data_IF_514699656982
#
_entry.id   IF_514699656982
#
_cell.length_a   1.000
_cell.length_b   1.000
_cell.length_c   1.000
_cell.angle_alpha   90.00
_cell.angle_beta   90.00
_cell.angle_gamma   90.00
#
_symmetry.space_group_name_H-M   'P 1'
#
loop_
_entity.id
_entity.type
_entity.pdbx_description
1 polymer ?
#
# COMPACT_ATOMS: atom_id res chain seq x y z
N UNK A 1 -30.18 38.51 32.28
CA UNK A 1 -31.09 37.85 32.94
C UNK A 1 -30.29 36.29 33.18
N UNK A 2 -28.84 36.30 33.74
CA UNK A 2 -28.50 35.17 34.06
C UNK A 2 -27.38 34.58 33.03
N UNK A 3 -26.19 34.34 33.12
CA UNK A 3 -25.19 33.75 32.23
C UNK A 3 -25.28 31.80 33.12
N UNK A 4 -24.38 31.19 32.39
CA UNK A 4 -24.55 29.56 31.97
C UNK A 4 -24.35 28.66 32.98
N UNK A 5 -24.45 27.59 33.02
CA UNK A 5 -24.11 25.87 33.31
C UNK A 5 -23.92 24.93 32.36
N UNK A 6 -22.73 24.53 32.16
CA UNK A 6 -22.11 23.39 31.36
C UNK A 6 -22.11 22.32 32.67
N UNK A 7 -22.71 21.06 33.02
CA UNK A 7 -22.06 20.06 33.24
C UNK A 7 -20.65 19.44 32.67
N UNK A 8 -19.47 19.29 33.22
CA UNK A 8 -18.20 19.02 33.28
C UNK A 8 -18.22 17.53 33.02
N UNK A 9 -17.99 16.99 32.06
CA UNK A 9 -17.22 15.79 31.39
C UNK A 9 -15.80 15.78 31.92
N UNK A 10 -15.25 14.82 32.80
CA UNK A 10 -14.43 14.83 33.27
C UNK A 10 -13.08 13.88 32.59
N UNK A 11 -12.20 14.39 31.08
CA UNK A 11 -11.12 13.67 30.65
C UNK A 11 -10.09 14.41 30.93
N UNK A 12 -9.10 14.42 31.58
CA UNK A 12 -7.80 14.80 32.21
C UNK A 12 -6.74 13.75 31.22
N UNK A 13 -6.76 13.23 30.43
CA UNK A 13 -5.68 12.47 29.92
C UNK A 13 -4.46 13.21 29.52
N UNK A 14 -3.70 13.78 30.35
CA UNK A 14 -2.79 14.21 30.31
C UNK A 14 -1.34 13.09 30.03
N UNK A 15 -0.85 12.66 29.13
CA UNK A 15 -0.23 11.75 28.43
C UNK A 15 1.36 12.26 28.31
N UNK A 16 1.78 13.57 28.87
CA UNK A 16 3.09 14.21 28.99
C UNK A 16 3.30 14.97 30.27
N UNK A 17 3.19 14.20 31.46
CA UNK A 17 4.58 14.36 32.52
C UNK A 17 4.94 13.26 33.16
N UNK A 18 5.68 12.46 32.68
CA UNK A 18 6.39 11.46 32.90
C UNK A 18 8.21 11.73 32.00
N UNK A 19 8.62 12.69 32.88
CA UNK A 19 10.07 12.12 32.63
C UNK A 19 11.43 13.74 32.65
N UNK A 20 10.58 14.88 33.49
CA UNK A 20 11.90 15.94 34.00
C UNK A 20 12.17 15.70 34.86
N UNK A 21 12.16 14.94 36.11
CA UNK A 21 12.65 15.36 37.59
C UNK A 21 14.04 14.28 37.81
N UNK A 22 14.71 13.44 37.08
CA UNK A 22 15.94 12.76 36.89
C UNK A 22 17.01 13.09 36.61
N UNK A 23 16.99 14.86 36.18
CA UNK A 23 18.56 15.09 36.32
C UNK A 23 18.89 16.42 36.88
N UNK A 24 19.03 15.57 38.58
CA UNK A 24 19.74 16.04 39.42
C UNK A 24 21.46 15.58 39.14
N UNK A 25 22.00 16.49 38.85
CA UNK A 25 23.41 16.39 38.71
C UNK A 25 24.23 16.03 39.94
N UNK A 26 25.33 15.51 39.57
CA UNK A 26 26.38 14.82 40.42
C UNK A 26 26.21 15.38 41.57
N UNK A 27 26.40 15.11 43.13
CA UNK A 27 27.19 15.85 44.19
C UNK A 27 27.92 16.41 44.35
N UNK A 28 28.38 17.73 44.43
CA UNK A 28 29.62 18.45 44.18
C UNK A 28 30.75 17.12 45.71
N UNK A 29 31.42 16.70 45.45
CA UNK A 29 32.40 16.46 46.02
C UNK A 29 33.17 17.20 47.35
N UNK A 30 33.18 16.62 48.60
CA UNK A 30 33.75 17.15 49.61
C UNK A 30 34.73 17.73 49.35
N UNK A 31 35.41 18.64 49.14
CA UNK A 31 36.93 19.18 49.39
C UNK A 31 38.09 18.33 50.00
N UNK A 32 38.41 17.43 50.06
CA UNK A 32 39.64 16.44 50.50
C UNK A 32 40.92 17.15 50.07
N UNK A 33 41.85 17.94 51.44
CA UNK A 33 42.50 19.15 51.69
C UNK A 33 43.75 17.59 51.26
N UNK A 34 44.57 18.22 50.40
CA UNK A 34 45.72 17.44 49.98
C UNK A 34 46.92 16.77 51.20
N UNK A 35 46.81 16.24 51.73
CA UNK A 35 48.13 15.13 52.47
C UNK A 35 48.85 14.67 51.44
N UNK A 36 49.28 14.65 50.83
CA UNK A 36 50.30 13.66 49.51
C UNK A 36 51.84 14.80 50.30
N UNK A 37 52.25 14.31 51.38
CA UNK A 37 53.39 14.79 51.62
C UNK A 37 54.48 15.09 50.11
N UNK A 38 54.43 16.08 49.91
CA UNK A 38 55.78 16.57 49.00
C UNK A 38 56.80 15.88 49.94
N UNK A 39 58.12 15.24 48.84
CA UNK A 39 59.51 15.37 49.39
C UNK A 39 59.97 14.05 49.82
N UNK A 40 59.93 12.81 49.07
CA UNK A 40 61.34 12.22 49.60
C UNK A 40 61.94 12.34 47.98
N UNK A 41 62.82 13.19 48.64
CA UNK A 41 63.85 13.73 47.60
C UNK A 41 65.17 12.35 47.33
N UNK A 42 64.41 11.36 46.68
CA UNK A 42 65.59 10.25 46.51
C UNK A 42 66.54 11.08 45.07
N UNK A 43 67.59 11.10 45.55
CA UNK A 43 68.86 11.64 44.52
C UNK A 43 69.57 10.38 44.30
N UNK A 44 68.36 10.20 43.04
CA UNK A 44 69.37 9.09 42.41
C UNK A 44 70.48 9.90 41.25
N UNK A 45 71.94 9.51 41.90
CA UNK A 45 73.05 9.90 41.69
C UNK A 45 72.88 9.17 40.00
N UNK A 46 73.44 9.78 39.09
CA UNK A 46 73.46 9.51 37.82
C UNK A 46 74.23 8.20 37.18
N UNK A 47 73.12 6.80 37.68
CA UNK A 47 73.67 5.75 36.91
C UNK A 47 73.21 4.79 37.59
N UNK A 48 71.73 4.16 37.60
CA UNK A 48 71.33 2.93 38.32
C UNK A 48 70.24 2.60 37.04
N UNK A 49 70.47 1.83 36.10
CA UNK A 49 69.69 1.44 35.69
C UNK A 49 68.66 -0.63 35.73
N UNK A 50 68.13 -0.57 37.04
CA UNK A 50 68.11 -1.97 37.77
C UNK A 50 67.47 -2.26 36.25
N UNK A 51 67.20 -3.06 35.48
CA UNK A 51 66.95 -3.55 34.13
C UNK A 51 67.02 -5.13 34.97
N UNK A 52 66.04 -5.67 35.62
CA UNK A 52 66.09 -7.07 36.38
C UNK A 52 64.97 -8.04 34.90
N UNK A 53 65.51 -9.00 34.65
CA UNK A 53 64.58 -9.69 33.51
C UNK A 53 64.00 -10.54 34.66
N UNK A 54 62.29 -10.64 34.02
CA UNK A 54 61.95 -11.50 34.66
C UNK A 54 62.03 -12.94 34.70
N UNK A 55 61.72 -13.52 36.08
CA UNK A 55 62.29 -15.27 35.75
C UNK A 55 61.47 -16.32 34.87
N UNK A 56 60.12 -16.06 34.28
CA UNK A 56 59.05 -17.38 34.15
C UNK A 56 58.83 -16.24 32.66
N UNK A 57 58.11 -17.36 31.66
CA UNK A 57 57.48 -16.53 30.52
C UNK A 57 56.17 -17.04 30.90
N UNK A 58 55.70 -16.10 31.13
CA UNK A 58 53.64 -16.28 31.57
C UNK A 58 53.69 -15.48 29.59
N UNK A 59 53.03 -16.78 29.36
CA UNK A 59 52.43 -17.30 28.47
C UNK A 59 50.76 -16.96 28.36
N UNK A 60 50.50 -15.17 28.78
CA UNK A 60 49.30 -14.70 28.07
C UNK A 60 48.40 -15.48 27.25
N UNK A 61 47.73 -16.39 27.72
CA UNK A 61 46.82 -17.25 26.72
C UNK A 61 45.74 -16.00 26.72
N UNK A 62 46.45 -14.77 25.65
CA UNK A 62 44.92 -14.27 24.66
C UNK A 62 43.52 -14.95 25.18
N UNK A 63 42.93 -14.72 26.05
CA UNK A 63 41.38 -15.03 26.21
C UNK A 63 40.84 -14.15 24.82
N UNK A 64 40.75 -14.69 23.98
CA UNK A 64 40.29 -13.88 22.86
C UNK A 64 38.49 -13.93 22.82
N UNK A 65 38.38 -12.75 24.07
CA UNK A 65 37.24 -12.89 23.98
C UNK A 65 35.97 -12.77 23.05
N UNK A 66 35.38 -13.64 23.45
CA UNK A 66 34.38 -14.14 22.63
C UNK A 66 33.84 -12.98 21.99
N UNK A 67 33.53 -12.89 20.74
CA UNK A 67 33.00 -11.90 20.24
C UNK A 67 31.43 -11.38 20.68
N UNK A 68 31.31 -10.73 21.79
CA UNK A 68 30.12 -10.70 22.42
C UNK A 68 29.09 -10.32 21.24
N UNK A 69 27.94 -11.45 21.27
CA UNK A 69 27.30 -11.92 20.48
C UNK A 69 26.25 -10.65 20.63
N UNK A 70 25.85 -9.55 19.92
CA UNK A 70 25.25 -8.15 20.39
C UNK A 70 24.33 -8.62 19.09
N UNK A 71 24.38 -9.40 18.12
CA UNK A 71 23.13 -9.67 16.95
C UNK A 71 22.24 -10.38 17.68
N UNK A 72 21.68 -10.69 18.96
CA UNK A 72 20.18 -11.58 19.00
C UNK A 72 18.78 -10.45 19.74
N UNK A 73 19.58 -8.84 19.83
CA UNK A 73 18.27 -7.97 19.39
C UNK A 73 17.88 -7.70 18.32
N UNK A 74 19.29 -7.30 17.55
CA UNK A 74 18.80 -7.17 16.11
C UNK A 74 18.03 -8.19 15.18
N UNK A 75 18.03 -9.64 15.75
CA UNK A 75 17.53 -10.84 14.58
C UNK A 75 16.14 -10.52 15.05
N UNK A 76 15.28 -10.10 16.10
CA UNK A 76 13.96 -9.42 16.29
C UNK A 76 13.20 -8.44 15.73
N UNK A 77 13.88 -7.66 15.31
CA UNK A 77 14.08 -6.18 14.91
C UNK A 77 13.94 -7.13 12.98
N UNK A 78 14.80 -7.75 12.48
CA UNK A 78 14.71 -8.13 11.17
C UNK A 78 13.77 -9.00 10.94
N UNK A 79 12.62 -9.36 11.71
CA UNK A 79 11.55 -10.23 11.59
C UNK A 79 10.53 -9.12 11.45
N UNK A 80 10.49 -8.16 12.12
CA UNK A 80 9.68 -7.03 11.95
C UNK A 80 9.71 -6.28 10.63
N UNK A 81 11.19 -6.05 10.29
CA UNK A 81 11.56 -5.20 9.52
C UNK A 81 11.25 -6.31 7.73
N UNK A 82 11.05 -7.56 8.04
CA UNK A 82 10.82 -8.33 6.24
C UNK A 82 9.10 -8.44 6.87
N UNK A 83 8.50 -8.23 7.72
CA UNK A 83 7.21 -8.26 7.52
C UNK A 83 6.68 -6.71 6.74
N UNK A 84 7.45 -6.13 7.25
CA UNK A 84 6.98 -4.47 6.93
C UNK A 84 7.62 -3.86 5.81
N UNK A 85 8.27 -4.91 4.73
CA UNK A 85 8.93 -4.60 3.81
C UNK A 85 7.77 -5.66 2.98
N UNK A 86 7.82 -6.20 3.63
CA UNK A 86 6.87 -7.46 2.85
C UNK A 86 5.19 -6.94 2.76
N UNK A 87 4.90 -6.02 3.37
CA UNK A 87 3.27 -5.68 3.58
C UNK A 87 3.66 -4.32 2.70
N UNK A 88 4.92 -3.70 2.74
CA UNK A 88 4.96 -2.48 1.77
C UNK A 88 5.06 -2.53 0.41
N UNK A 89 5.89 -4.19 0.13
CA UNK A 89 6.10 -4.76 -1.20
C UNK A 89 5.10 -5.33 -1.71
N UNK A 90 3.90 -5.82 -1.09
CA UNK A 90 2.40 -5.86 -1.10
C UNK A 90 1.41 -5.19 -1.67
N UNK A 91 1.72 -4.16 -0.60
CA UNK A 91 0.35 -2.84 -1.06
C UNK A 91 1.07 -1.85 -2.15
N UNK A 92 2.46 -1.62 -2.41
CA UNK A 92 3.29 -1.23 -3.35
C UNK A 92 2.60 -1.91 -4.69
N UNK A 93 2.06 -3.22 -4.75
CA UNK A 93 2.33 -4.12 -5.66
C UNK A 93 0.55 -4.48 -6.05
N UNK A 94 -0.35 -3.58 -4.82
CA UNK A 94 -1.30 -3.30 -5.22
C UNK A 94 -2.09 -2.14 -5.67
N UNK A 95 -0.98 -1.18 -5.48
CA UNK A 95 -1.53 -0.15 -5.92
C UNK A 95 -1.25 0.30 -7.10
N UNK A 96 0.24 -0.56 -7.54
CA UNK A 96 1.27 -0.37 -8.90
C UNK A 96 1.38 -1.35 -9.92
N UNK A 97 0.64 -2.42 -9.32
CA UNK A 97 0.44 -3.73 -10.13
C UNK A 97 0.16 -3.58 -12.14
N UNK A 98 0.11 -4.57 -12.70
CA UNK A 98 -0.16 -4.57 -13.77
C UNK A 98 -1.30 -4.17 -14.82
N UNK A 99 -1.52 -2.94 -15.05
CA UNK A 99 -2.71 -2.09 -15.58
C UNK A 99 -3.84 -3.59 -16.03
N UNK A 100 -5.12 -3.04 -16.25
CA UNK A 100 -6.13 -3.78 -16.86
C UNK A 100 -5.67 -3.39 -18.35
N UNK A 101 -5.64 -4.90 -18.87
CA UNK A 101 -5.42 -5.02 -20.39
C UNK A 101 -6.57 -5.62 -20.99
N UNK A 102 -7.24 -5.03 -22.29
CA UNK A 102 -8.42 -5.97 -23.03
C UNK A 102 -7.83 -6.16 -23.89
N UNK A 103 -7.90 -7.74 -24.15
CA UNK A 103 -8.17 -8.51 -24.99
C UNK A 103 -9.00 -8.62 -26.41
N UNK A 104 -10.31 -8.33 -26.20
CA UNK A 104 -10.96 -9.06 -27.12
C UNK A 104 -12.81 -7.98 -26.65
N UNK A 105 -13.33 -7.76 -27.81
CA UNK A 105 -14.57 -7.19 -27.21
C UNK A 105 -15.59 -7.72 -28.34
N UNK A 106 -16.53 -8.74 -27.78
CA UNK A 106 -17.21 -9.20 -28.37
C UNK A 106 -18.93 -8.40 -28.24
N UNK A 107 -19.76 -8.08 -29.04
CA UNK A 107 -21.09 -7.65 -28.93
C UNK A 107 -21.80 -8.96 -29.07
N UNK A 108 -23.04 -9.14 -28.59
CA UNK A 108 -23.91 -10.23 -28.68
C UNK A 108 -24.82 -9.58 -28.49
N UNK A 109 -26.46 -10.10 -29.29
CA UNK A 109 -27.42 -9.79 -28.63
C UNK A 109 -28.54 -11.34 -29.54
N UNK A 110 -29.67 -11.38 -28.91
CA UNK A 110 -30.72 -12.75 -29.12
C UNK A 110 -30.70 -12.58 -30.10
N UNK A 111 -30.66 -13.69 -30.96
CA UNK A 111 -30.36 -13.93 -32.63
C UNK A 111 -32.24 -13.43 -32.85
N UNK A 112 -32.89 -13.41 -32.50
CA UNK A 112 -34.78 -13.47 -32.92
C UNK A 112 -34.78 -11.88 -32.25
N UNK A 113 -33.82 -11.13 -32.36
CA UNK A 113 -34.13 -9.53 -31.72
C UNK A 113 -35.08 -10.09 -30.42
N UNK A 114 -35.90 -8.03 -30.03
CA UNK A 114 -37.40 -8.47 -29.27
C UNK A 114 -38.03 -8.46 -29.49
N UNK A 115 -38.99 -9.09 -28.62
CA UNK A 115 -40.37 -9.13 -29.26
C UNK A 115 -41.47 -7.81 -29.43
N UNK A 116 -42.63 -7.57 -30.00
CA UNK A 116 -43.53 -6.48 -30.18
C UNK A 116 -43.25 -5.55 -28.57
N UNK A 117 -42.87 -4.71 -28.99
CA UNK A 117 -42.71 -3.07 -27.49
C UNK A 117 -42.28 -3.88 -26.22
N UNK A 118 -41.09 -4.55 -26.65
CA UNK A 118 -40.28 -4.99 -25.30
C UNK A 118 -39.03 -4.18 -25.68
N UNK A 119 -38.11 -4.20 -24.26
CA UNK A 119 -36.75 -4.05 -24.99
C UNK A 119 -35.61 -5.25 -25.22
N UNK A 120 -35.13 -4.90 -26.23
CA UNK A 120 -33.66 -5.82 -26.49
C UNK A 120 -32.62 -5.43 -25.72
N UNK A 121 -32.23 -6.68 -24.66
CA UNK A 121 -30.75 -7.05 -23.62
C UNK A 121 -29.80 -7.31 -24.95
N UNK A 122 -28.98 -6.30 -25.23
CA UNK A 122 -27.76 -5.96 -26.11
C UNK A 122 -26.14 -6.59 -24.84
N UNK A 123 -25.26 -7.56 -24.95
CA UNK A 123 -24.90 -8.27 -24.10
C UNK A 123 -23.07 -7.67 -24.94
N UNK A 124 -22.34 -6.84 -24.46
CA UNK A 124 -21.04 -6.74 -24.74
C UNK A 124 -20.03 -7.73 -24.31
N UNK A 125 -19.26 -8.60 -24.60
CA UNK A 125 -18.24 -9.39 -23.50
C UNK A 125 -16.90 -8.51 -23.76
N UNK A 126 -16.47 -8.27 -23.16
CA UNK A 126 -15.23 -7.35 -22.81
C UNK A 126 -14.17 -8.61 -22.44
N UNK A 127 -12.93 -9.46 -22.97
CA UNK A 127 -11.68 -9.68 -22.32
C UNK A 127 -11.05 -9.43 -22.36
N UNK A 128 -10.53 -9.61 -20.72
CA UNK A 128 -9.34 -8.70 -20.20
C UNK A 128 -8.96 -10.06 -19.27
N UNK A 129 -7.44 -9.33 -18.94
CA UNK A 129 -6.45 -10.01 -18.44
C UNK A 129 -6.53 -10.57 -16.84
N UNK A 130 -7.52 -10.34 -16.47
CA UNK A 130 -7.80 -10.58 -15.06
C UNK A 130 -7.87 -9.19 -14.11
N UNK A 131 -7.08 -8.75 -14.34
CA UNK A 131 -6.72 -7.44 -13.86
C UNK A 131 -7.74 -6.47 -13.26
N UNK A 132 -7.89 -5.92 -11.98
CA UNK A 132 -8.61 -4.99 -11.44
C UNK A 132 -8.71 -3.69 -12.27
N UNK A 133 -9.68 -2.81 -12.88
CA UNK A 133 -9.46 -1.82 -12.96
C UNK A 133 -10.46 -1.04 -13.78
N UNK A 134 -10.77 -0.18 -14.15
CA UNK A 134 -11.94 0.89 -14.98
C UNK A 134 -11.68 0.40 -16.29
N UNK A 135 -13.05 -0.01 -16.64
CA UNK A 135 -13.56 0.06 -18.67
C UNK A 135 -14.43 1.46 -18.33
N UNK A 136 -13.86 2.29 -19.39
CA UNK A 136 -14.29 3.09 -19.66
C UNK A 136 -15.34 3.03 -21.32
N UNK A 137 -16.67 3.09 -21.63
CA UNK A 137 -17.10 2.86 -22.72
C UNK A 137 -18.06 3.82 -23.07
N UNK A 138 -18.98 3.66 -24.34
CA UNK A 138 -20.03 4.75 -24.74
C UNK A 138 -21.04 3.45 -25.71
N UNK A 139 -22.26 3.61 -25.97
CA UNK A 139 -22.69 2.86 -26.40
C UNK A 139 -23.45 4.08 -28.07
N UNK A 140 -23.39 3.23 -29.39
CA UNK A 140 -23.78 4.04 -30.44
C UNK A 140 -25.02 3.23 -30.65
N UNK A 141 -26.49 3.94 -30.92
CA UNK A 141 -27.52 3.47 -31.19
C UNK A 141 -27.23 3.10 -32.99
N UNK A 142 -28.11 2.88 -33.32
CA UNK A 142 -28.62 3.27 -34.97
C UNK A 142 -29.68 4.38 -35.43
N UNK A 143 -30.23 4.91 -34.29
CA UNK A 143 -31.30 5.59 -33.91
C UNK A 143 -30.56 7.03 -34.18
N UNK A 144 -28.75 7.20 -34.04
CA UNK A 144 -28.18 8.25 -33.63
C UNK A 144 -28.17 8.72 -32.16
N UNK A 145 -28.56 8.26 -31.61
CA UNK A 145 -27.93 8.29 -29.81
C UNK A 145 -26.54 7.67 -29.37
N UNK A 146 -26.34 8.39 -28.73
CA UNK A 146 -25.30 7.72 -28.18
C UNK A 146 -25.45 8.11 -26.75
N UNK A 147 -24.91 6.62 -25.38
CA UNK A 147 -24.84 6.99 -24.51
C UNK A 147 -23.78 7.58 -23.81
N UNK A 148 -24.08 8.42 -23.13
CA UNK A 148 -23.16 9.14 -22.33
C UNK A 148 -21.81 7.62 -21.83
N UNK A 149 -20.83 8.47 -21.83
CA UNK A 149 -19.47 7.76 -21.09
C UNK A 149 -19.59 7.33 -19.54
N UNK A 150 -20.16 5.94 -19.93
CA UNK A 150 -20.39 5.05 -18.54
C UNK A 150 -18.83 4.52 -18.57
N UNK A 151 -18.96 4.07 -17.11
CA UNK A 151 -17.09 3.76 -16.18
C UNK A 151 -17.78 2.06 -15.65
N UNK A 152 -17.40 1.18 -15.95
CA UNK A 152 -17.18 0.10 -15.15
C UNK A 152 -16.52 -0.25 -14.55
N UNK A 153 -16.39 -1.07 -13.48
CA UNK A 153 -15.36 -1.39 -12.42
C UNK A 153 -14.88 -2.67 -12.59
N UNK A 154 -13.97 -3.53 -13.05
CA UNK A 154 -13.70 -5.12 -13.39
C UNK A 154 -13.03 -4.97 -11.76
N UNK A 155 -13.35 -5.99 -11.13
CA UNK A 155 -12.66 -6.82 -10.02
C UNK A 155 -11.60 -7.45 -10.21
N UNK A 156 -11.22 -7.89 -9.48
CA UNK A 156 -9.66 -8.69 -9.53
C UNK A 156 -10.15 -10.23 -9.83
N UNK A 157 -9.34 -10.70 -10.64
CA UNK A 157 -10.01 -12.15 -11.09
C UNK A 157 -11.13 -12.38 -12.41
N UNK A 158 -11.66 -11.67 -12.36
CA UNK A 158 -12.76 -11.13 -13.85
C UNK A 158 -12.01 -10.64 -14.97
N UNK A 159 -11.73 -12.21 -15.90
CA UNK A 159 -10.98 -12.26 -16.96
C UNK A 159 -12.23 -11.74 -18.14
N UNK A 160 -13.82 -11.96 -17.48
CA UNK A 160 -14.84 -11.34 -18.50
C UNK A 160 -15.62 -10.15 -17.89
N UNK A 161 -15.51 -9.22 -18.52
CA UNK A 161 -16.39 -8.00 -17.74
C UNK A 161 -17.93 -7.99 -19.23
N UNK A 162 -19.08 -7.67 -18.40
CA UNK A 162 -20.51 -7.70 -19.32
C UNK A 162 -20.48 -6.57 -19.36
N UNK A 163 -20.89 -6.04 -20.48
CA UNK A 163 -22.03 -4.59 -20.11
C UNK A 163 -22.72 -4.67 -21.00
N UNK A 164 -24.06 -4.06 -20.47
CA UNK A 164 -25.68 -4.87 -21.00
C UNK A 164 -26.08 -2.96 -21.29
N UNK A 165 -26.31 -3.05 -22.43
CA UNK A 165 -27.29 -2.28 -23.32
C UNK A 165 -28.58 -2.52 -23.27
N UNK A 166 -29.61 -1.95 -22.42
CA UNK A 166 -31.19 -2.11 -22.71
C UNK A 166 -31.99 -1.07 -23.78
N UNK A 167 -32.35 -1.75 -25.28
CA UNK A 167 -33.12 -0.76 -25.77
C UNK A 167 -34.48 -1.28 -26.08
N UNK A 168 -35.26 -0.13 -25.79
CA UNK A 168 -36.42 -0.13 -26.18
C UNK A 168 -37.26 -0.55 -27.16
N UNK A 169 -37.82 -0.92 -27.66
CA UNK A 169 -38.54 -0.68 -29.21
C UNK A 169 -40.21 -0.48 -29.00
N UNK A 170 -40.44 0.41 -29.74
CA UNK A 170 -42.10 0.51 -29.95
C UNK A 170 -42.45 0.66 -31.28
N UNK A 171 -43.96 -0.07 -30.98
CA UNK A 171 -44.87 0.23 -32.71
C UNK A 171 -44.42 -1.00 -33.56
N UNK A 172 -45.28 -1.24 -34.38
CA UNK A 172 -45.53 -2.46 -35.48
C UNK A 172 -45.00 -1.88 -36.84
N UNK A 173 -43.71 -2.78 -36.82
CA UNK A 173 -42.68 -2.69 -38.48
C UNK A 173 -41.81 -3.52 -37.94
N UNK A 174 -40.51 -2.99 -39.45
CA UNK A 174 -39.69 -3.95 -39.38
C UNK A 174 -38.85 -2.79 -39.17
N UNK A 175 -37.80 -3.02 -38.83
CA UNK A 175 -36.59 -1.73 -38.70
C UNK A 175 -35.29 -2.69 -37.99
N UNK A 176 -33.73 -2.06 -39.28
CA UNK A 176 -32.90 -2.60 -38.57
C UNK A 176 -32.26 -1.86 -37.46
N UNK A 177 -31.90 -2.59 -36.36
CA UNK A 177 -31.10 -2.17 -35.30
C UNK A 177 -29.65 -2.47 -35.10
N UNK A 178 -28.82 -1.09 -35.00
CA UNK A 178 -27.14 -1.51 -34.99
C UNK A 178 -26.96 -0.98 -33.42
N UNK A 179 -26.24 -1.94 -32.48
CA UNK A 179 -25.65 -1.07 -31.86
C UNK A 179 -23.98 -1.43 -31.45
N UNK A 180 -23.88 -0.50 -31.32
CA UNK A 180 -22.09 -0.81 -31.34
C UNK A 180 -21.59 -0.02 -29.97
N UNK A 181 -19.95 -0.58 -29.47
CA UNK A 181 -20.29 -0.97 -28.17
C UNK A 181 -18.77 0.09 -28.53
N UNK A 182 -18.20 1.49 -28.38
CA UNK A 182 -16.68 2.24 -28.25
C UNK A 182 -16.12 1.94 -26.76
N UNK A 183 -15.15 1.08 -26.93
CA UNK A 183 -13.90 0.70 -25.64
C UNK A 183 -13.59 2.26 -25.55
N UNK A 184 -12.94 3.02 -24.70
CA UNK A 184 -12.55 4.25 -24.37
C UNK A 184 -11.19 4.08 -23.80
N UNK A 185 -11.03 3.26 -22.58
CA UNK A 185 -10.18 3.36 -21.77
C UNK A 185 -10.01 1.48 -21.53
N UNK A 186 -9.09 1.13 -20.39
CA UNK A 186 -7.54 1.31 -21.37
C UNK A 186 -7.22 1.17 -22.63
N UNK A 187 -7.63 0.34 -23.48
CA UNK A 187 -7.27 0.84 -25.22
C UNK A 187 -8.40 0.70 -25.84
N UNK A 188 -8.45 1.76 -26.80
CA UNK A 188 -9.60 1.97 -28.11
C UNK A 188 -9.58 0.80 -28.96
N UNK A 189 -10.89 0.23 -28.83
CA UNK A 189 -11.53 -0.77 -29.56
C UNK A 189 -12.79 -0.98 -29.75
N UNK A 190 -13.26 -0.98 -30.92
CA UNK A 190 -14.78 -1.22 -31.25
C UNK A 190 -15.37 -2.26 -31.59
N UNK A 191 -16.87 -2.99 -31.32
CA UNK A 191 -17.23 -3.61 -31.70
C UNK A 191 -18.84 -3.33 -31.72
N UNK A 192 -19.60 -4.30 -32.73
CA UNK A 192 -21.01 -4.01 -33.43
C UNK A 192 -21.78 -5.37 -33.93
N UNK A 193 -23.33 -5.35 -33.47
CA UNK A 193 -23.91 -6.06 -33.31
C UNK A 193 -24.97 -5.62 -34.02
N UNK A 194 -25.43 -6.37 -35.24
CA UNK A 194 -26.71 -6.00 -35.98
C UNK A 194 -28.00 -6.98 -36.18
N UNK A 195 -28.70 -6.19 -35.54
CA UNK A 195 -30.03 -7.08 -35.37
C UNK A 195 -31.53 -6.90 -36.52
N UNK A 196 -32.61 -7.59 -36.33
CA UNK A 196 -33.70 -6.72 -36.64
C UNK A 196 -35.07 -6.94 -35.73
N UNK A 197 -35.04 -5.59 -35.58
CA UNK A 197 -36.64 -5.87 -34.61
C UNK A 197 -37.71 -5.97 -35.55
N UNK A 198 -38.79 -7.05 -35.33
CA UNK A 198 -39.91 -7.94 -36.28
C UNK A 198 -40.93 -7.36 -35.47
N UNK A 199 -41.84 -6.64 -35.64
CA UNK A 199 -43.37 -6.60 -34.71
C UNK A 199 -44.69 -6.63 -36.26
N UNK A 200 -45.17 -7.69 -35.87
CA UNK A 200 -46.50 -7.46 -36.69
C UNK A 200 -47.58 -7.83 -35.76
N UNK A 201 -48.85 -6.93 -36.92
CA UNK A 201 -50.33 -6.60 -36.11
C UNK A 201 -50.60 -7.92 -35.57
#
# INVERSE_FOLDING_TARGET
MSDPRVPQGDDDYSATVLGSHWFSGPPAAPEVTPDRVEGSVLRFGPGVTAAMPAPFPVSATAVRGAGRRRGAGLRRYTLAAVVLLAVLAYLGWQRYGPALVVRDVAVTTEPGGPACDTAADVVAVVRTNGRPGNLTYRWLRSDGTHSEQLTERVPRGQREARLHLLWTFQGAGTYPAKAELELLSPGRRTAAVEFTYRCRL
#
